data_IF_298741260099
#
_entry.id   IF_298741260099
#
_cell.length_a   1.000
_cell.length_b   1.000
_cell.length_c   1.000
_cell.angle_alpha   90.00
_cell.angle_beta   90.00
_cell.angle_gamma   90.00
#
_symmetry.space_group_name_H-M   'P 1'
#
loop_
_entity.id
_entity.type
_entity.pdbx_description
1 polymer ?
#
# COMPACT_ATOMS: atom_id res chain seq x y z
N UNK A 1 -3.39 12.02 -10.75
CA UNK A 1 -1.94 11.04 -10.97
C UNK A 1 -0.83 11.70 -10.82
N UNK A 2 0.10 11.87 -9.80
CA UNK A 2 1.24 12.24 -8.77
C UNK A 2 2.13 11.63 -8.82
N UNK A 3 3.87 11.69 -8.94
CA UNK A 3 5.19 10.78 -8.18
C UNK A 3 4.44 10.33 -7.17
N UNK A 4 4.83 8.74 -6.74
CA UNK A 4 4.87 8.45 -5.19
C UNK A 4 5.81 9.01 -4.53
N UNK A 5 5.36 9.85 -3.15
CA UNK A 5 5.98 10.08 -2.00
C UNK A 5 6.78 9.58 -1.54
N UNK A 6 7.89 9.93 -0.66
CA UNK A 6 8.53 8.94 0.18
C UNK A 6 8.02 7.82 1.15
N UNK A 7 7.14 8.52 1.90
CA UNK A 7 6.29 7.72 2.94
C UNK A 7 5.33 6.82 2.02
N UNK A 8 4.96 6.91 0.78
CA UNK A 8 4.76 5.92 -0.11
C UNK A 8 5.41 4.67 -0.39
N UNK A 9 6.37 5.33 -0.96
CA UNK A 9 7.26 4.63 -1.05
C UNK A 9 7.98 3.76 -0.22
N UNK A 10 8.06 3.97 1.26
CA UNK A 10 8.52 3.72 2.54
C UNK A 10 7.68 2.37 2.96
N UNK A 11 6.07 2.64 2.60
CA UNK A 11 4.80 2.01 2.88
C UNK A 11 5.17 0.23 2.45
N UNK A 12 5.15 0.58 0.58
CA UNK A 12 5.58 -0.37 0.12
C UNK A 12 6.14 -1.39 -0.04
N UNK A 13 7.92 -0.64 0.25
CA UNK A 13 8.77 -1.48 0.61
C UNK A 13 8.98 -1.90 1.99
N UNK A 14 8.17 -1.81 2.97
CA UNK A 14 8.07 -2.09 3.90
C UNK A 14 7.01 -3.27 3.80
N UNK A 15 5.92 -3.48 3.30
CA UNK A 15 4.66 -4.37 3.42
C UNK A 15 5.51 -5.49 2.27
N UNK A 16 6.12 -5.03 1.24
CA UNK A 16 6.97 -5.73 0.73
C UNK A 16 8.02 -6.75 0.89
N UNK A 17 9.30 -6.35 2.10
CA UNK A 17 9.82 -6.79 2.92
C UNK A 17 9.11 -7.93 4.10
N UNK A 18 7.97 -7.77 4.48
CA UNK A 18 7.31 -8.65 5.16
C UNK A 18 6.55 -9.70 4.73
N UNK A 19 6.55 -9.69 3.10
CA UNK A 19 5.42 -10.51 2.08
C UNK A 19 6.00 -11.65 2.26
N UNK A 20 5.08 -13.01 2.32
CA UNK A 20 5.65 -14.47 2.10
C UNK A 20 5.21 -14.75 0.86
N UNK A 21 4.90 -13.85 -0.02
CA UNK A 21 4.93 -13.84 -1.52
C UNK A 21 5.90 -13.19 -2.16
N UNK A 22 6.76 -13.83 -2.78
CA UNK A 22 7.52 -13.10 -4.17
C UNK A 22 7.71 -12.05 -4.98
N UNK A 23 6.86 -10.59 -4.32
CA UNK A 23 6.48 -9.85 -5.20
C UNK A 23 7.80 -9.06 -5.95
N UNK A 24 6.83 -8.85 -7.41
CA UNK A 24 8.25 -8.29 -8.10
C UNK A 24 7.59 -7.06 -8.51
N UNK A 25 8.75 -5.92 -8.91
CA UNK A 25 8.74 -4.61 -9.07
C UNK A 25 9.35 -4.04 -10.32
N UNK A 26 9.00 -4.35 -11.14
CA UNK A 26 9.29 -3.89 -12.47
C UNK A 26 9.77 -2.52 -12.83
N UNK A 27 9.83 -1.70 -12.05
CA UNK A 27 10.25 -0.02 -12.32
C UNK A 27 10.43 0.05 -10.95
N UNK A 28 12.03 0.82 -10.46
CA UNK A 28 12.31 1.56 -9.52
C UNK A 28 11.03 2.34 -8.74
N UNK A 29 10.40 2.21 -7.91
CA UNK A 29 9.12 2.73 -7.37
C UNK A 29 9.23 4.55 -7.44
N UNK A 30 10.85 5.20 -7.22
CA UNK A 30 10.89 6.65 -7.90
C UNK A 30 10.13 7.01 -8.59
N UNK A 31 10.11 6.28 -9.71
CA UNK A 31 9.56 6.54 -11.11
C UNK A 31 8.20 6.61 -11.07
N UNK A 32 8.03 5.50 -10.24
CA UNK A 32 5.85 5.47 -9.99
C UNK A 32 5.05 6.38 -9.69
N UNK A 33 3.72 6.45 -10.22
CA UNK A 33 2.88 7.17 -9.43
C UNK A 33 2.11 6.94 -8.74
N UNK A 34 1.21 8.01 -7.81
CA UNK A 34 0.18 7.37 -6.81
C UNK A 34 -1.13 7.94 -7.55
N UNK A 35 -2.06 7.05 -7.57
CA UNK A 35 -3.27 7.63 -7.98
C UNK A 35 -4.51 7.13 -7.01
N UNK A 36 -4.72 8.59 -6.33
CA UNK A 36 -5.78 8.31 -4.98
C UNK A 36 -7.33 8.06 -5.23
N UNK A 37 -7.41 7.38 -4.96
CA UNK A 37 -8.48 6.62 -5.16
C UNK A 37 -9.62 6.95 -4.30
N UNK A 38 -10.93 7.20 -4.74
CA UNK A 38 -12.65 7.74 -3.66
C UNK A 38 -13.38 6.55 -3.56
N UNK A 39 -13.42 5.56 -2.51
CA UNK A 39 -13.69 4.52 -2.00
C UNK A 39 -14.92 4.81 -0.72
N UNK A 40 -15.25 5.92 -0.65
CA UNK A 40 -16.21 6.10 0.41
C UNK A 40 -15.48 6.23 1.43
N UNK A 41 -14.55 7.06 1.89
CA UNK A 41 -13.77 7.24 3.09
C UNK A 41 -12.30 6.09 3.32
N UNK A 42 -12.10 5.25 2.83
CA UNK A 42 -11.07 4.71 3.34
C UNK A 42 -9.98 4.94 2.13
N UNK A 43 -8.92 5.19 2.86
CA UNK A 43 -7.52 5.56 2.27
C UNK A 43 -7.26 4.93 1.16
N UNK A 44 -6.93 4.88 -0.18
CA UNK A 44 -6.78 4.36 -1.21
C UNK A 44 -5.47 4.70 -2.31
N UNK A 45 -4.68 4.39 -2.48
CA UNK A 45 -4.13 5.00 -3.78
C UNK A 45 -4.01 3.22 -4.57
N UNK A 46 -3.61 3.44 -5.96
CA UNK A 46 -3.16 2.45 -7.16
C UNK A 46 -1.97 3.34 -7.37
N UNK A 47 -1.18 2.26 -7.57
CA UNK A 47 0.66 2.36 -8.13
C UNK A 47 0.51 2.34 -9.41
N UNK A 48 0.93 3.32 -9.84
CA UNK A 48 1.37 3.35 -11.30
C UNK A 48 2.31 2.96 -12.20
N UNK A 49 3.08 1.92 -12.86
CA UNK A 49 4.03 1.93 -13.31
C UNK A 49 4.52 2.80 -14.75
N UNK A 50 5.16 3.52 -14.70
CA UNK A 50 5.79 4.45 -16.31
C UNK A 50 5.08 3.90 -17.39
N UNK A 51 4.68 2.24 -17.97
CA UNK A 51 4.71 1.77 -19.09
C UNK A 51 3.30 0.92 -18.73
N UNK A 52 2.74 1.43 -18.08
CA UNK A 52 0.79 0.82 -17.36
C UNK A 52 0.39 2.47 -18.59
N UNK A 53 -0.13 1.39 -19.78
CA UNK A 53 -1.63 1.69 -20.20
C UNK A 53 -2.46 1.96 -19.95
N UNK A 54 -3.05 1.06 -18.99
CA UNK A 54 -4.43 1.02 -18.31
C UNK A 54 -4.51 1.15 -16.41
N UNK A 55 -5.29 1.79 -16.26
CA UNK A 55 -4.91 1.46 -14.79
C UNK A 55 -6.41 0.51 -13.87
N UNK A 56 -6.98 0.14 -14.71
CA UNK A 56 -7.88 -1.02 -14.70
C UNK A 56 -6.51 -2.11 -14.52
N UNK A 57 -6.59 -3.07 -13.54
CA UNK A 57 -5.80 -4.46 -13.41
C UNK A 57 -6.03 -5.16 -12.94
N UNK A 58 -7.92 -5.61 -13.29
CA UNK A 58 -8.05 -6.54 -13.25
C UNK A 58 -8.50 -7.00 -11.40
N UNK A 59 -8.52 -8.34 -11.66
CA UNK A 59 -8.63 -8.78 -10.28
C UNK A 59 -7.39 -8.63 -9.17
N UNK A 60 -7.40 -8.03 -8.31
CA UNK A 60 -6.56 -8.20 -7.02
C UNK A 60 -6.51 -9.08 -6.60
N UNK A 61 -5.46 -9.41 -5.65
CA UNK A 61 -5.19 -9.97 -4.45
C UNK A 61 -4.43 -9.63 -3.51
N UNK A 62 -4.31 -9.45 -2.26
CA UNK A 62 -3.43 -9.13 -0.83
C UNK A 62 -2.45 -9.88 -0.97
N UNK A 63 -0.93 -8.79 -0.60
CA UNK A 63 0.26 -9.86 -0.61
C UNK A 63 0.37 -10.37 0.63
N UNK A 64 -1.20 -10.86 1.29
CA UNK A 64 -0.70 -11.30 2.74
C UNK A 64 0.13 -10.75 3.48
N UNK A 65 0.23 -9.47 4.23
CA UNK A 65 0.74 -8.31 4.58
C UNK A 65 0.08 -7.06 4.88
N UNK A 66 0.33 -6.88 6.40
CA UNK A 66 -0.15 -6.15 6.75
C UNK A 66 0.84 -5.13 7.91
N UNK A 67 0.93 -4.01 7.45
CA UNK A 67 0.85 -3.01 8.44
C UNK A 67 0.01 -2.01 9.29
N UNK A 68 0.37 -1.93 10.97
CA UNK A 68 -0.39 -1.39 11.53
C UNK A 68 0.41 -0.45 12.54
N UNK A 69 -0.26 0.88 12.50
CA UNK A 69 0.41 1.89 13.11
C UNK A 69 -1.08 2.55 14.18
N UNK A 70 -0.38 3.32 15.15
CA UNK A 70 -1.12 3.77 15.91
C UNK A 70 -1.33 5.64 15.77
N UNK A 71 -2.05 6.07 14.84
CA UNK A 71 -2.00 7.26 14.51
C UNK A 71 -3.06 8.27 15.03
N UNK A 72 -2.21 9.51 16.32
CA UNK A 72 -3.88 10.36 16.85
C UNK A 72 -4.58 9.54 17.72
N UNK A 73 -4.22 7.95 18.11
CA UNK A 73 -5.35 7.54 18.71
C UNK A 73 -6.11 6.56 17.76
N UNK A 74 -6.26 6.77 16.45
CA UNK A 74 -6.50 6.05 15.77
C UNK A 74 -6.03 4.70 15.12
N UNK A 75 -6.67 3.57 15.31
CA UNK A 75 -5.50 2.20 14.65
C UNK A 75 -5.80 2.26 13.06
N UNK A 76 -4.79 2.26 12.72
CA UNK A 76 -4.63 2.38 10.55
C UNK A 76 -4.00 0.93 10.68
N UNK A 77 -4.46 0.43 9.34
CA UNK A 77 -4.22 -1.00 8.63
C UNK A 77 -4.01 -0.63 7.29
N UNK A 78 -3.23 -0.93 6.91
CA UNK A 78 -2.29 -0.80 5.85
C UNK A 78 -2.30 -2.53 4.84
N UNK A 79 -2.87 -2.71 3.59
CA UNK A 79 -2.95 -3.77 3.32
C UNK A 79 -1.99 -3.61 1.46
N UNK A 80 -1.28 -4.00 1.14
CA UNK A 80 -0.73 -3.86 -0.31
C UNK A 80 -1.60 -5.18 -1.00
N UNK A 81 -2.13 -4.86 -2.01
CA UNK A 81 -2.88 -5.53 -3.23
C UNK A 81 -1.62 -5.99 -4.50
N UNK A 82 -1.58 -7.18 -5.08
CA UNK A 82 -0.91 -7.19 -6.33
C UNK A 82 -2.32 -7.98 -7.08
N UNK A 83 -1.61 -7.71 -8.26
CA UNK A 83 -1.87 -8.63 -9.48
C UNK A 83 -1.73 -9.90 -9.78
N UNK A 84 -2.00 -10.50 -10.73
CA UNK A 84 -1.94 -11.95 -10.89
C UNK A 84 -0.43 -12.10 -11.88
N UNK A 85 0.35 -10.87 -11.88
CA UNK A 85 1.69 -11.28 -12.35
C UNK A 85 2.63 -10.99 -10.77
N UNK A 86 2.17 -11.08 -9.50
CA UNK A 86 3.05 -10.25 -8.47
C UNK A 86 2.97 -8.90 -8.26
N UNK A 87 2.62 -8.10 -8.87
CA UNK A 87 3.22 -6.51 -9.17
C UNK A 87 2.45 -6.02 -8.02
N UNK A 88 2.85 -5.11 -7.52
CA UNK A 88 2.20 -3.97 -6.30
C UNK A 88 1.42 -3.17 -7.07
N UNK A 89 -0.03 -3.20 -6.84
CA UNK A 89 -1.13 -1.99 -7.63
C UNK A 89 -1.74 -1.20 -6.82
N UNK A 90 -2.19 -1.14 -5.35
CA UNK A 90 -2.92 -0.54 -4.79
C UNK A 90 -2.69 -0.92 -3.29
N UNK A 91 -2.64 0.26 -2.93
CA UNK A 91 -3.04 0.12 -1.28
C UNK A 91 -3.68 0.62 -0.41
N UNK A 92 -4.38 -0.08 0.27
CA UNK A 92 -5.41 0.31 0.68
C UNK A 92 -5.39 -0.04 2.62
N UNK A 93 -5.68 1.43 3.02
CA UNK A 93 -5.73 1.88 4.02
C UNK A 93 -7.48 1.79 5.34
N UNK A 94 -7.42 0.51 6.25
CA UNK A 94 -8.85 0.34 6.70
C UNK A 94 -8.72 1.28 7.78
N UNK A 95 -8.94 2.74 7.60
CA UNK A 95 -9.47 3.30 8.26
C UNK A 95 -10.65 4.12 8.00
N UNK A 96 -12.00 4.86 8.55
CA UNK A 96 -12.66 5.57 8.37
C UNK A 96 -12.65 6.78 7.71
N UNK A 97 -11.62 7.23 7.67
CA UNK A 97 -10.97 8.35 6.74
C UNK A 97 -9.70 8.39 6.40
N UNK A 98 -9.54 9.16 5.30
CA UNK A 98 -7.84 9.45 4.20
C UNK A 98 -7.04 10.11 5.09
N UNK A 99 -6.98 10.67 6.20
CA UNK A 99 -5.96 11.25 6.63
C UNK A 99 -4.67 10.58 6.94
N UNK A 100 -5.11 9.46 7.13
CA UNK A 100 -4.08 8.76 7.45
C UNK A 100 -2.72 8.11 6.46
N UNK A 101 -3.19 8.50 5.10
CA UNK A 101 -2.14 7.73 4.09
C UNK A 101 -2.24 8.86 3.55
N UNK A 102 -2.37 10.61 3.91
CA UNK A 102 -1.59 11.68 3.07
C UNK A 102 -1.15 13.19 4.06
N UNK A 103 -1.19 12.57 5.42
CA UNK A 103 -0.32 13.30 6.43
C UNK A 103 0.77 12.69 6.64
N UNK A 104 2.01 13.78 6.58
CA UNK A 104 3.29 13.07 6.82
C UNK A 104 3.18 11.68 7.83
N UNK A 105 4.19 10.57 7.07
CA UNK A 105 3.56 9.41 7.83
C UNK A 105 5.03 9.43 9.06
N UNK A 106 4.10 9.79 10.08
CA UNK A 106 4.87 9.40 11.92
C UNK A 106 5.67 8.38 11.88
N UNK A 107 6.44 7.92 11.58
CA UNK A 107 6.86 6.35 11.71
C UNK A 107 7.31 6.05 12.58
N UNK A 108 7.06 6.83 13.89
CA UNK A 108 7.22 6.85 15.63
C UNK A 108 6.52 5.54 16.32
N UNK A 109 5.78 5.35 15.71
CA UNK A 109 4.30 4.41 16.48
C UNK A 109 4.20 3.24 15.82
N UNK A 110 4.71 3.01 14.41
CA UNK A 110 4.58 1.48 13.61
C UNK A 110 4.51 0.51 14.48
N UNK A 111 3.75 -0.56 14.90
CA UNK A 111 3.70 -1.78 15.38
C UNK A 111 4.06 -2.77 13.81
N UNK A 112 4.61 -3.52 14.00
CA UNK A 112 4.66 -4.56 13.07
C UNK A 112 3.89 -5.85 13.75
N UNK A 113 2.64 -5.77 13.21
CA UNK A 113 2.37 -7.01 13.26
C UNK A 113 2.09 -8.15 12.36
N UNK A 114 2.35 -9.35 12.70
CA UNK A 114 3.06 -10.41 11.50
C UNK A 114 1.65 -11.33 12.07
N UNK A 115 0.56 -11.12 10.83
CA UNK A 115 -0.16 -12.22 10.78
C UNK A 115 0.31 -13.56 10.55
N UNK A 116 0.41 -14.13 11.69
CA UNK A 116 0.63 -15.72 11.93
C UNK A 116 -0.75 -16.17 11.16
N UNK A 117 -0.61 -17.01 9.87
CA UNK A 117 -1.20 -17.70 9.26
C UNK A 117 -1.99 -18.47 10.52
N UNK A 118 -3.23 -18.28 10.45
CA UNK A 118 -4.08 -19.67 11.62
C UNK A 118 -4.22 -20.97 10.89
N UNK A 119 -3.16 -22.18 11.11
CA UNK A 119 -3.28 -23.07 10.43
C UNK A 119 -4.41 -23.96 10.02
#
# INVERSE_FOLDING_TARGET
>A
MIPLTMDEIFIIKSLIAISPIKIKIPTDLNKCYSLPMNDGRMGSFKIIYPEDEITDFGSLTTSKTQMDYLDNGKYVNITLFIDSNFIPREIDSFVSDYSALTNPFNIRNIKKTYLTTVS
#
